data_IF_450953767585
#
_entry.id   IF_450953767585
#
_cell.length_a   1.000
_cell.length_b   1.000
_cell.length_c   1.000
_cell.angle_alpha   90.00
_cell.angle_beta   90.00
_cell.angle_gamma   90.00
#
_symmetry.space_group_name_H-M   'P 1'
#
loop_
_entity.id
_entity.type
_entity.pdbx_description
1 polymer ?
#
# COMPACT_ATOMS: atom_id res chain seq x y z
N UNK A 1 2.97 3.99 -19.44
CA UNK A 1 2.97 5.25 -18.40
C UNK A 1 2.61 4.73 -17.29
N UNK A 2 3.73 5.19 -15.82
CA UNK A 2 3.14 4.71 -14.76
C UNK A 2 3.13 6.26 -13.57
N UNK A 3 2.21 5.94 -13.27
CA UNK A 3 1.72 7.06 -12.33
C UNK A 3 2.82 7.09 -10.66
N UNK A 4 2.47 8.33 -10.23
CA UNK A 4 3.44 8.12 -9.17
C UNK A 4 3.26 9.26 -8.30
N UNK A 5 3.22 9.42 -6.99
CA UNK A 5 2.67 10.61 -6.19
C UNK A 5 4.16 10.88 -5.51
N UNK A 6 4.78 12.11 -5.82
CA UNK A 6 5.43 12.54 -4.64
C UNK A 6 4.89 13.33 -3.69
N UNK A 7 5.46 13.66 -2.47
CA UNK A 7 4.63 13.63 -1.22
C UNK A 7 6.03 14.59 -0.02
N UNK A 8 5.18 15.58 0.35
CA UNK A 8 6.21 16.27 0.71
C UNK A 8 5.35 16.87 2.54
N UNK A 9 5.70 16.22 3.68
CA UNK A 9 5.24 16.35 5.02
C UNK A 9 5.71 17.70 5.30
N UNK A 10 3.86 18.95 5.42
CA UNK A 10 3.98 19.93 5.90
C UNK A 10 3.90 20.08 7.57
N UNK A 11 5.08 20.18 8.61
CA UNK A 11 4.70 20.16 9.56
C UNK A 11 4.75 21.41 10.45
N UNK A 12 4.46 21.70 11.48
CA UNK A 12 3.91 22.76 11.89
C UNK A 12 5.44 24.23 12.34
N UNK A 13 6.42 24.04 12.27
CA UNK A 13 7.73 24.74 12.26
C UNK A 13 8.20 24.96 10.98
N UNK A 14 7.15 24.37 9.90
CA UNK A 14 7.51 24.22 8.57
C UNK A 14 6.66 25.95 7.64
N UNK A 15 7.80 27.09 6.99
CA UNK A 15 7.35 27.92 6.63
C UNK A 15 5.81 27.97 5.92
N UNK A 16 5.56 26.82 4.74
CA UNK A 16 4.19 26.91 4.36
C UNK A 16 3.16 26.15 5.50
N UNK A 17 3.71 26.41 6.59
CA UNK A 17 2.30 25.59 7.30
C UNK A 17 0.95 26.05 7.55
N UNK A 18 1.34 27.55 7.50
CA UNK A 18 0.04 29.03 8.03
C UNK A 18 -0.51 29.01 6.64
N UNK A 19 0.33 28.59 5.55
CA UNK A 19 -0.18 28.97 3.88
C UNK A 19 -0.90 27.58 3.92
N UNK A 20 -0.88 26.55 3.92
CA UNK A 20 -1.65 25.35 3.69
C UNK A 20 -2.87 25.19 4.95
N UNK A 21 -2.53 25.54 6.27
CA UNK A 21 -4.12 25.85 6.85
C UNK A 21 -4.93 26.95 6.23
N UNK A 22 -4.36 27.97 5.62
CA UNK A 22 -5.17 28.61 5.14
C UNK A 22 -6.21 28.40 3.99
N UNK A 23 -5.16 27.55 2.67
CA UNK A 23 -5.85 27.10 1.76
C UNK A 23 -6.85 26.04 1.82
N UNK A 24 -6.47 24.88 3.26
CA UNK A 24 -7.68 23.74 3.11
C UNK A 24 -8.08 24.30 4.30
N UNK A 25 -8.68 25.19 4.58
CA UNK A 25 -9.69 26.41 5.17
C UNK A 25 -10.73 26.86 4.75
N UNK A 26 -9.96 27.66 3.53
CA UNK A 26 -10.55 28.12 1.95
C UNK A 26 -12.01 26.63 1.62
N UNK A 27 -11.00 25.72 1.07
CA UNK A 27 -11.22 24.66 0.70
C UNK A 27 -12.44 24.09 1.00
N UNK A 28 -12.40 24.10 2.71
CA UNK A 28 -13.50 23.82 3.21
C UNK A 28 -14.68 24.94 3.01
N UNK A 29 -14.85 26.02 3.08
CA UNK A 29 -15.71 26.75 3.02
C UNK A 29 -16.43 27.18 1.94
N UNK A 30 -15.88 26.77 0.91
CA UNK A 30 -16.08 26.91 -0.55
C UNK A 30 -16.89 25.72 -0.86
N UNK A 31 -16.26 24.01 -0.58
CA UNK A 31 -16.34 23.25 -0.68
C UNK A 31 -17.86 22.75 0.56
N UNK A 32 -17.95 23.67 1.33
CA UNK A 32 -19.42 23.22 2.25
C UNK A 32 -20.45 23.93 0.87
N UNK A 33 -20.15 25.14 1.14
CA UNK A 33 -21.21 25.72 -0.24
C UNK A 33 -21.50 25.28 -1.23
N UNK A 34 -20.79 24.31 -1.89
CA UNK A 34 -21.11 23.44 -3.14
C UNK A 34 -21.78 22.09 -2.26
N UNK A 35 -21.53 21.78 -1.18
CA UNK A 35 -22.33 20.59 -0.66
C UNK A 35 -23.83 21.23 0.06
N UNK A 36 -23.94 22.08 0.03
CA UNK A 36 -25.25 22.82 0.56
C UNK A 36 -26.02 22.89 -1.10
N UNK A 37 -25.10 23.58 -1.99
CA UNK A 37 -26.29 23.91 -3.08
C UNK A 37 -26.17 22.09 -3.86
N UNK A 38 -25.52 21.07 -3.64
CA UNK A 38 -26.01 19.76 -3.93
C UNK A 38 -27.19 18.97 -3.37
N UNK A 39 -27.02 19.23 -2.06
CA UNK A 39 -27.62 18.51 -0.70
C UNK A 39 -29.26 19.32 -0.71
N UNK A 40 -28.99 20.61 -0.82
CA UNK A 40 -30.83 21.25 -1.36
C UNK A 40 -31.64 20.59 -2.50
N UNK A 41 -30.56 20.63 -3.56
CA UNK A 41 -31.44 19.65 -4.69
C UNK A 41 -31.62 18.46 -4.47
N UNK A 42 -30.86 17.70 -3.70
CA UNK A 42 -31.06 16.34 -3.67
C UNK A 42 -32.58 15.70 -2.80
N UNK A 43 -32.77 16.61 -1.63
CA UNK A 43 -34.20 17.10 -0.93
C UNK A 43 -35.29 17.28 -1.58
N UNK A 44 -35.11 18.33 -2.88
CA UNK A 44 -35.92 18.42 -3.46
C UNK A 44 -36.03 17.88 -4.73
N UNK A 45 -35.93 16.27 -4.93
CA UNK A 45 -35.57 15.42 -5.71
C UNK A 45 -35.05 16.04 -7.22
N UNK A 46 -34.31 17.01 -7.13
CA UNK A 46 -33.94 17.59 -8.55
C UNK A 46 -32.14 16.74 -8.92
N UNK A 47 -32.60 17.17 -10.17
CA UNK A 47 -31.02 16.44 -11.02
C UNK A 47 -29.64 16.89 -10.30
N UNK A 48 -28.82 15.99 -10.10
CA UNK A 48 -26.84 16.17 -9.27
C UNK A 48 -26.91 17.18 -10.88
N UNK A 49 -26.41 18.73 -10.27
CA UNK A 49 -25.84 19.79 -11.15
C UNK A 49 -24.74 19.44 -11.74
N UNK A 50 -24.21 19.65 -13.39
CA UNK A 50 -23.40 19.50 -14.35
C UNK A 50 -21.96 19.97 -13.72
N UNK A 51 -20.74 19.89 -13.76
CA UNK A 51 -19.50 20.58 -13.25
C UNK A 51 -19.58 21.84 -13.74
N UNK A 52 -20.40 22.33 -14.85
CA UNK A 52 -20.42 23.70 -15.28
C UNK A 52 -21.66 24.34 -14.27
N UNK A 53 -22.77 23.76 -14.40
CA UNK A 53 -23.63 24.55 -13.70
C UNK A 53 -23.47 24.52 -12.21
N UNK A 54 -22.67 23.65 -11.34
CA UNK A 54 -22.25 24.17 -10.13
C UNK A 54 -21.49 24.93 -9.86
N UNK A 55 -19.85 25.36 -10.65
CA UNK A 55 -19.57 26.15 -10.88
C UNK A 55 -20.28 27.82 -11.07
N UNK A 56 -20.97 27.90 -11.78
CA UNK A 56 -21.70 29.19 -11.96
C UNK A 56 -22.47 29.04 -10.87
N UNK A 57 -23.17 28.60 -10.16
CA UNK A 57 -23.96 28.71 -8.95
C UNK A 57 -22.74 29.08 -7.64
N UNK A 58 -22.17 28.26 -7.91
CA UNK A 58 -20.97 29.01 -6.48
C UNK A 58 -20.27 30.29 -6.84
N UNK A 59 -20.28 30.83 -7.94
CA UNK A 59 -19.86 32.23 -8.70
C UNK A 59 -21.13 33.02 -7.93
N UNK A 60 -21.82 32.81 -7.92
CA UNK A 60 -23.34 34.17 -8.27
C UNK A 60 -23.51 33.94 -6.95
N UNK A 61 -23.46 32.72 -6.19
CA UNK A 61 -24.59 32.62 -5.18
C UNK A 61 -23.30 32.82 -3.56
N UNK A 62 -21.97 32.19 -3.94
CA UNK A 62 -21.04 32.32 -2.98
C UNK A 62 -19.77 33.10 -3.09
N UNK A 63 -19.61 34.01 -3.82
CA UNK A 63 -18.99 35.35 -4.87
C UNK A 63 -17.93 35.79 -3.50
N UNK A 64 -17.74 35.90 -2.51
CA UNK A 64 -16.98 36.32 -1.41
C UNK A 64 -15.92 34.79 -1.35
N UNK A 65 -16.58 33.66 -1.00
CA UNK A 65 -16.08 32.37 -1.06
C UNK A 65 -15.20 31.30 -1.82
N UNK A 66 -15.97 32.11 -3.02
CA UNK A 66 -15.04 31.48 -4.53
C UNK A 66 -14.11 32.62 -5.02
N UNK A 67 -14.23 34.02 -5.16
CA UNK A 67 -12.99 35.28 -4.85
C UNK A 67 -11.82 34.95 -4.07
N UNK A 68 -12.10 34.55 -2.74
CA UNK A 68 -11.12 34.10 -1.74
C UNK A 68 -9.84 33.33 -2.36
N UNK A 69 -10.58 32.14 -3.03
CA UNK A 69 -9.63 31.19 -3.10
C UNK A 69 -8.44 31.43 -4.14
N UNK A 70 -7.11 30.86 -4.27
CA UNK A 70 -5.89 31.47 -4.67
C UNK A 70 -5.97 31.64 -6.32
N UNK A 71 -7.21 31.17 -6.79
CA UNK A 71 -7.53 30.91 -8.55
C UNK A 71 -8.41 29.98 -8.56
N UNK A 72 -9.03 30.89 -9.79
CA UNK A 72 -10.38 30.10 -10.52
C UNK A 72 -10.08 28.81 -10.87
N UNK A 73 -8.76 28.46 -11.25
CA UNK A 73 -8.43 27.06 -11.30
C UNK A 73 -8.97 26.07 -10.03
N UNK A 74 -8.52 26.65 -8.64
CA UNK A 74 -8.57 26.38 -7.67
C UNK A 74 -10.08 25.77 -7.04
N UNK A 75 -10.73 26.90 -7.25
CA UNK A 75 -12.01 27.41 -7.25
C UNK A 75 -12.63 26.58 -7.65
N UNK A 76 -13.01 26.23 -8.99
CA UNK A 76 -13.47 24.83 -9.94
C UNK A 76 -13.00 23.61 -9.58
N UNK A 77 -12.07 23.39 -9.11
CA UNK A 77 -11.20 22.06 -8.50
C UNK A 77 -12.09 21.77 -7.42
N UNK A 78 -12.62 22.77 -6.13
CA UNK A 78 -13.28 22.30 -5.29
C UNK A 78 -15.05 21.93 -5.35
N UNK A 79 -15.43 22.93 -6.70
CA UNK A 79 -17.10 22.55 -6.86
C UNK A 79 -16.71 20.96 -7.76
N UNK A 80 -15.91 20.89 -8.59
CA UNK A 80 -15.28 19.22 -9.01
C UNK A 80 -15.49 18.12 -8.48
N UNK A 81 -14.52 18.31 -7.25
CA UNK A 81 -14.39 17.61 -6.65
C UNK A 81 -15.77 17.27 -5.58
N UNK A 82 -16.61 18.40 -5.02
CA UNK A 82 -18.33 17.84 -4.58
C UNK A 82 -18.79 17.09 -5.87
N UNK A 83 -19.36 17.70 -6.61
CA UNK A 83 -19.79 17.27 -7.81
C UNK A 83 -19.49 15.72 -7.89
N UNK A 84 -17.71 14.82 -8.07
CA UNK A 84 -17.82 13.85 -8.21
C UNK A 84 -17.95 13.12 -6.95
N UNK A 85 -18.33 13.19 -5.57
CA UNK A 85 -18.41 12.55 -4.58
C UNK A 85 -20.21 12.18 -4.41
N UNK A 86 -21.10 13.93 -5.28
CA UNK A 86 -22.28 13.61 -5.14
C UNK A 86 -23.01 12.18 -5.86
N UNK A 87 -21.96 12.53 -7.77
CA UNK A 87 -22.29 11.64 -8.50
C UNK A 87 -22.08 9.73 -8.09
N UNK A 88 -21.19 9.62 -7.15
CA UNK A 88 -20.44 8.41 -6.58
C UNK A 88 -21.85 8.14 -5.95
N UNK A 89 -21.82 8.65 -4.76
CA UNK A 89 -23.61 8.85 -3.94
C UNK A 89 -24.56 7.91 -4.56
N UNK A 90 -25.04 8.90 -5.78
CA UNK A 90 -25.97 8.60 -6.41
C UNK A 90 -25.90 6.82 -7.09
N UNK A 91 -24.52 6.81 -7.49
CA UNK A 91 -24.46 5.33 -8.22
C UNK A 91 -24.28 4.57 -7.32
N UNK A 92 -24.12 4.74 -6.10
CA UNK A 92 -24.15 3.45 -5.18
C UNK A 92 -25.10 3.66 -4.26
N UNK A 93 -26.29 4.57 -4.08
CA UNK A 93 -27.03 4.48 -3.71
C UNK A 93 -28.40 3.43 -4.64
N UNK A 94 -28.25 4.04 -5.92
CA UNK A 94 -28.88 3.09 -7.10
C UNK A 94 -28.16 1.69 -7.02
N UNK A 95 -27.24 1.44 -6.90
CA UNK A 95 -26.72 -0.08 -6.55
C UNK A 95 -27.00 -0.82 -5.18
N UNK A 96 -26.85 -0.01 -4.24
CA UNK A 96 -27.37 -0.60 -2.78
C UNK A 96 -29.22 -1.44 -3.35
N UNK A 97 -29.65 -0.28 -3.97
CA UNK A 97 -31.06 -1.01 -4.13
C UNK A 97 -31.34 -2.02 -4.81
N UNK A 98 -30.62 -2.68 -5.59
CA UNK A 98 -30.83 -3.41 -6.39
C UNK A 98 -29.46 -4.65 -5.96
N UNK A 99 -28.65 -4.33 -5.33
CA UNK A 99 -27.93 -5.32 -4.46
C UNK A 99 -27.55 -5.31 -3.12
N UNK A 100 -28.51 -4.95 -2.12
CA UNK A 100 -27.88 -4.63 -0.72
C UNK A 100 -26.78 -5.47 0.00
N UNK A 101 -26.85 -6.72 -0.58
CA UNK A 101 -25.91 -7.58 0.18
C UNK A 101 -24.48 -7.21 -0.25
N UNK A 102 -23.98 -6.69 -1.77
CA UNK A 102 -22.81 -6.19 -1.88
C UNK A 102 -22.37 -5.07 -0.55
N UNK A 103 -22.83 -4.66 -0.26
CA UNK A 103 -22.95 -3.17 0.58
C UNK A 103 -22.72 -3.91 2.48
N UNK A 104 -22.18 -3.17 3.29
CA UNK A 104 -22.00 -3.08 4.54
C UNK A 104 -23.61 -2.51 5.31
N UNK A 105 -24.04 -1.35 4.49
CA UNK A 105 -25.55 -0.62 4.59
C UNK A 105 -25.67 0.21 3.72
N UNK A 106 -26.68 1.06 4.04
CA UNK A 106 -27.15 2.28 3.29
C UNK A 106 -26.09 3.10 2.72
N UNK A 107 -25.28 3.66 1.54
CA UNK A 107 -24.72 4.51 1.55
C UNK A 107 -24.91 6.24 2.25
N UNK A 108 -23.65 6.79 2.42
CA UNK A 108 -24.06 8.44 3.53
C UNK A 108 -24.06 9.48 2.56
N UNK A 109 -25.09 10.26 2.41
CA UNK A 109 -25.29 11.29 1.40
C UNK A 109 -23.38 12.36 2.15
N UNK A 110 -23.31 12.71 1.15
CA UNK A 110 -22.10 13.59 1.30
C UNK A 110 -22.38 15.25 2.27
N UNK A 111 -21.60 14.23 3.62
CA UNK A 111 -21.92 15.72 4.11
C UNK A 111 -20.72 16.77 4.72
N UNK A 112 -20.91 18.12 5.47
CA UNK A 112 -20.44 18.72 5.43
C UNK A 112 -19.32 18.85 6.55
N UNK A 113 -18.25 19.36 5.92
CA UNK A 113 -16.44 19.30 7.08
C UNK A 113 -16.35 20.57 7.98
N UNK A 114 -16.42 20.31 9.21
CA UNK A 114 -15.58 20.62 10.13
C UNK A 114 -14.69 21.55 10.64
N UNK A 115 -13.72 21.03 10.11
CA UNK A 115 -12.34 21.83 10.59
C UNK A 115 -11.69 21.87 8.89
N UNK A 116 -11.34 21.44 7.91
CA UNK A 116 -10.15 21.36 6.86
C UNK A 116 -11.11 20.26 6.12
N UNK A 117 -10.89 21.32 4.73
CA UNK A 117 -11.75 20.24 3.34
C UNK A 117 -10.14 20.15 2.69
N UNK A 118 -9.34 18.74 2.37
CA UNK A 118 -8.59 18.95 1.30
C UNK A 118 -8.37 19.73 0.30
N UNK A 119 -7.25 20.75 0.11
CA UNK A 119 -7.15 21.93 -1.40
C UNK A 119 -6.93 21.35 -2.32
N UNK A 120 -7.51 21.49 -3.50
CA UNK A 120 -7.20 20.59 -4.64
C UNK A 120 -6.82 21.75 -5.51
N UNK A 121 -5.83 21.49 -6.65
CA UNK A 121 -5.53 22.52 -7.69
C UNK A 121 -5.17 21.88 -8.94
N UNK A 122 -5.84 21.97 -10.26
CA UNK A 122 -5.55 21.50 -11.63
C UNK A 122 -4.76 22.13 -12.17
N UNK A 123 -3.94 21.36 -13.07
CA UNK A 123 -2.77 21.32 -13.76
C UNK A 123 -2.44 23.24 -14.20
N UNK A 124 -3.16 24.27 -14.38
CA UNK A 124 -3.47 25.40 -14.49
C UNK A 124 -3.87 26.16 -13.21
N UNK A 125 -3.20 25.58 -12.19
CA UNK A 125 -3.29 26.12 -11.15
C UNK A 125 -2.01 26.27 -10.07
N UNK A 126 -0.69 25.64 -11.02
CA UNK A 126 0.16 26.20 -10.85
C UNK A 126 1.21 25.34 -11.65
N UNK A 127 2.76 26.10 -11.44
CA UNK A 127 3.95 25.69 -12.02
C UNK A 127 5.02 24.99 -11.28
N UNK A 128 5.85 24.64 -12.21
CA UNK A 128 7.45 23.62 -11.77
C UNK A 128 8.00 25.00 -12.43
N UNK A 129 8.94 25.89 -11.74
CA UNK A 129 10.12 26.29 -12.48
C UNK A 129 11.34 26.33 -11.74
N UNK A 130 12.48 25.75 -12.16
CA UNK A 130 13.76 25.70 -11.37
C UNK A 130 13.21 24.55 -10.38
N UNK A 131 13.05 23.42 -10.42
CA UNK A 131 12.52 22.41 -9.84
C UNK A 131 11.53 22.44 -8.44
N UNK A 132 10.99 23.95 -8.51
CA UNK A 132 10.30 24.46 -7.48
C UNK A 132 8.76 24.46 -7.69
N UNK A 133 8.39 24.03 -7.04
CA UNK A 133 6.21 24.06 -6.99
C UNK A 133 5.76 25.49 -6.48
N UNK A 134 4.90 26.17 -7.39
CA UNK A 134 4.81 27.36 -7.35
C UNK A 134 3.38 27.36 -7.57
N UNK A 135 2.64 27.55 -6.55
CA UNK A 135 0.61 27.60 -6.75
C UNK A 135 0.77 29.26 -6.68
N UNK A 136 -0.55 29.06 -8.03
CA UNK A 136 -1.41 30.11 -8.28
C UNK A 136 -2.01 31.00 -7.05
N UNK A 137 -1.32 32.36 -6.95
CA UNK A 137 -2.09 32.94 -6.05
C UNK A 137 -1.65 32.20 -4.64
N UNK A 138 -0.77 31.86 -4.84
CA UNK A 138 -0.07 31.25 -3.24
C UNK A 138 1.13 31.90 -2.68
N UNK A 139 1.30 32.53 -2.94
CA UNK A 139 1.89 33.94 -2.83
C UNK A 139 1.45 35.01 -1.50
N UNK A 140 0.30 35.30 -2.35
CA UNK A 140 -0.67 36.15 -1.45
C UNK A 140 -1.31 35.34 -0.39
N UNK A 141 -1.34 34.33 -0.04
CA UNK A 141 -1.52 33.48 0.74
C UNK A 141 -0.77 33.01 2.01
N UNK A 142 0.55 33.58 1.17
CA UNK A 142 1.77 32.95 1.86
C UNK A 142 2.51 31.75 1.79
N UNK A 143 2.16 31.12 0.69
CA UNK A 143 2.60 29.96 0.02
C UNK A 143 3.85 30.16 -0.64
N UNK A 144 4.90 30.02 0.11
CA UNK A 144 6.54 29.86 -0.63
C UNK A 144 6.81 29.12 -1.27
N UNK A 145 7.16 28.75 -2.72
CA UNK A 145 7.54 28.01 -3.23
C UNK A 145 8.69 27.00 -3.16
N UNK A 146 8.07 25.76 -3.52
CA UNK A 146 8.95 24.26 -2.25
C UNK A 146 9.23 23.40 -3.55
N UNK A 147 10.89 23.10 -3.36
CA UNK A 147 11.64 22.06 -3.61
C UNK A 147 10.92 20.77 -4.17
N UNK A 148 10.72 20.14 -5.26
CA UNK A 148 10.00 18.87 -5.61
C UNK A 148 11.29 18.18 -6.30
N UNK A 149 10.99 16.97 -5.99
CA UNK A 149 12.32 15.76 -7.04
C UNK A 149 11.57 15.48 -8.32
N UNK A 150 10.30 15.18 -8.43
CA UNK A 150 10.26 14.63 -9.70
C UNK A 150 10.21 15.22 -10.93
N UNK A 151 10.61 16.28 -10.71
CA UNK A 151 11.52 17.22 -11.96
C UNK A 151 13.05 16.68 -11.97
N UNK A 152 13.64 15.72 -11.40
CA UNK A 152 15.19 15.08 -11.00
C UNK A 152 14.89 13.65 -11.89
N UNK A 153 13.68 13.19 -11.85
CA UNK A 153 13.29 12.10 -13.28
C UNK A 153 13.65 12.67 -14.86
N UNK A 154 14.16 12.03 -15.85
CA UNK A 154 14.51 11.89 -16.82
C UNK A 154 12.94 12.58 -18.15
N UNK A 155 11.81 12.32 -16.98
CA UNK A 155 10.61 12.75 -17.53
C UNK A 155 10.25 14.60 -18.08
N UNK A 156 11.03 15.15 -17.15
CA UNK A 156 11.25 16.52 -16.93
C UNK A 156 12.15 17.44 -17.93
N UNK A 157 12.30 16.50 -19.21
CA UNK A 157 13.09 17.21 -20.64
C UNK A 157 12.53 18.10 -21.15
N UNK A 158 13.20 19.23 -21.05
CA UNK A 158 12.54 20.57 -21.07
C UNK A 158 11.66 21.01 -22.63
N UNK A 159 12.02 19.77 -23.81
CA UNK A 159 11.62 19.81 -25.07
C UNK A 159 10.18 18.75 -25.14
N UNK A 160 10.52 18.06 -24.32
CA UNK A 160 8.93 17.36 -23.74
C UNK A 160 7.78 17.84 -22.81
N UNK A 161 7.32 19.25 -23.23
CA UNK A 161 6.34 19.95 -22.18
C UNK A 161 4.96 18.46 -21.86
N UNK A 162 5.43 17.59 -21.94
CA UNK A 162 4.46 16.63 -21.54
C UNK A 162 5.17 15.51 -20.57
N UNK A 163 5.65 15.91 -19.36
CA UNK A 163 5.32 15.56 -18.28
C UNK A 163 4.12 15.66 -17.88
N UNK A 164 3.16 14.84 -17.70
CA UNK A 164 1.43 14.89 -17.46
C UNK A 164 1.69 15.18 -15.97
N UNK A 165 2.07 16.11 -15.15
CA UNK A 165 2.07 16.34 -14.31
C UNK A 165 0.52 16.48 -13.91
N UNK A 166 -0.35 15.82 -12.73
CA UNK A 166 -1.55 15.86 -12.82
C UNK A 166 -2.13 16.74 -11.53
N UNK A 167 -2.93 16.18 -10.54
CA UNK A 167 -3.71 17.20 -10.10
C UNK A 167 -2.28 17.11 -8.49
N UNK A 168 -2.55 18.78 -8.15
CA UNK A 168 -1.80 18.87 -6.64
C UNK A 168 -2.96 18.92 -5.94
N UNK A 169 -2.82 18.28 -4.88
CA UNK A 169 -3.33 18.66 -3.52
C UNK A 169 -2.49 18.65 -2.45
N UNK A 170 -3.22 19.59 -1.62
CA UNK A 170 -2.97 19.97 -0.19
C UNK A 170 -3.61 18.93 0.85
N UNK A 171 -3.27 17.31 1.90
CA UNK A 171 -4.07 16.86 2.15
C UNK A 171 -3.86 17.04 3.99
N UNK A 172 -4.90 17.99 4.86
CA UNK A 172 -5.05 17.58 6.21
C UNK A 172 -4.90 16.37 6.78
N UNK A 173 -3.91 16.45 7.64
CA UNK A 173 -3.47 15.09 8.38
C UNK A 173 -3.18 15.66 9.56
N UNK A 174 -3.73 14.99 10.58
CA UNK A 174 -4.04 15.69 12.27
C UNK A 174 -3.39 17.37 11.97
N UNK A 175 -2.08 17.53 12.92
CA UNK A 175 -1.35 18.62 12.87
C UNK A 175 -0.19 19.22 11.68
N UNK A 176 -0.60 17.88 10.67
CA UNK A 176 -0.01 18.53 9.58
C UNK A 176 -0.46 18.32 8.13
N UNK A 177 0.01 19.23 7.07
CA UNK A 177 -0.51 19.09 6.10
C UNK A 177 0.73 17.80 4.96
N UNK A 178 0.23 17.46 4.10
CA UNK A 178 0.67 16.63 3.12
C UNK A 178 0.68 17.38 1.60
N UNK A 179 1.46 18.04 0.83
CA UNK A 179 1.65 18.30 0.02
C UNK A 179 1.71 17.37 -1.15
N UNK A 180 0.79 16.96 -2.60
CA UNK A 180 0.94 16.02 -3.24
C UNK A 180 0.63 16.21 -4.49
N UNK A 181 1.92 15.61 -5.23
CA UNK A 181 1.70 16.07 -6.45
C UNK A 181 1.85 14.71 -6.91
N UNK A 182 0.88 14.62 -8.42
CA UNK A 182 0.44 13.32 -9.05
C UNK A 182 1.34 13.63 -10.26
N UNK A 183 2.31 12.72 -11.11
CA UNK A 183 2.71 12.74 -12.16
C UNK A 183 2.54 11.18 -12.90
N UNK A 184 3.35 11.69 -14.13
CA UNK A 184 3.36 10.39 -15.06
C UNK A 184 5.08 10.05 -15.60
N UNK A 185 5.31 9.18 -15.10
CA UNK A 185 6.21 8.90 -15.87
C UNK A 185 6.67 7.89 -16.98
N UNK A 186 6.80 8.31 -18.33
CA UNK A 186 6.84 7.27 -19.26
C UNK A 186 8.21 6.38 -19.28
N UNK A 187 7.96 5.30 -19.21
CA UNK A 187 8.89 3.78 -19.52
C UNK A 187 9.54 4.01 -21.08
N UNK A 188 10.61 4.62 -21.25
CA UNK A 188 11.54 4.54 -22.67
C UNK A 188 11.75 3.26 -23.02
N UNK A 189 11.64 2.88 -24.13
CA UNK A 189 12.12 1.37 -24.19
C UNK A 189 13.73 1.13 -24.05
N UNK A 190 14.41 2.30 -23.97
CA UNK A 190 16.17 2.40 -23.92
C UNK A 190 16.13 2.05 -22.03
N UNK A 191 14.73 2.53 -21.47
CA UNK A 191 15.14 2.16 -19.81
C UNK A 191 14.87 0.74 -19.77
N UNK A 192 14.14 -0.05 -20.85
CA UNK A 192 14.00 -1.79 -20.71
C UNK A 192 15.03 -2.39 -20.82
N UNK A 193 16.15 -2.03 -21.65
CA UNK A 193 17.60 -2.24 -22.16
C UNK A 193 18.65 -1.98 -21.05
N UNK A 194 18.17 -1.12 -20.21
CA UNK A 194 18.90 -1.23 -18.79
C UNK A 194 18.54 -2.05 -17.68
N UNK A 195 17.05 -2.71 -17.81
CA UNK A 195 16.38 -3.39 -16.80
C UNK A 195 17.44 -4.60 -17.29
N UNK A 196 17.86 -4.74 -16.16
CA UNK A 196 18.67 -6.20 -15.88
C UNK A 196 17.26 -7.35 -16.54
N UNK A 197 17.56 -8.24 -17.30
CA UNK A 197 16.82 -8.88 -17.96
C UNK A 197 16.32 -9.82 -17.00
N UNK A 198 15.73 -9.38 -15.83
CA UNK A 198 15.45 -10.76 -15.20
C UNK A 198 14.70 -12.07 -15.69
N UNK A 199 15.41 -13.57 -15.07
CA UNK A 199 14.57 -14.48 -15.24
C UNK A 199 13.07 -14.70 -15.02
N UNK A 200 12.24 -14.60 -15.68
CA UNK A 200 10.62 -14.63 -15.52
C UNK A 200 10.21 -15.84 -15.53
N UNK A 201 11.40 -17.01 -14.90
CA UNK A 201 11.16 -18.55 -14.88
C UNK A 201 11.10 -18.75 -13.25
N UNK A 202 12.03 -17.57 -13.15
CA UNK A 202 12.84 -17.71 -11.66
C UNK A 202 11.35 -16.52 -10.60
N UNK A 203 10.97 -17.28 -9.78
CA UNK A 203 9.91 -16.61 -8.81
C UNK A 203 10.20 -16.58 -7.13
N UNK A 204 9.56 -15.80 -6.57
CA UNK A 204 10.02 -15.91 -5.15
C UNK A 204 8.08 -16.14 -4.53
N UNK A 205 8.34 -16.56 -3.66
CA UNK A 205 6.64 -16.53 -3.23
C UNK A 205 6.58 -16.19 -1.64
N UNK A 206 5.42 -15.73 -1.80
CA UNK A 206 5.63 -15.25 -0.60
C UNK A 206 3.91 -15.71 0.37
N UNK A 207 4.38 -16.24 1.96
CA UNK A 207 3.13 -15.94 2.56
C UNK A 207 3.24 -14.47 3.55
N UNK A 208 2.05 -14.43 4.02
CA UNK A 208 1.62 -13.28 4.32
C UNK A 208 1.14 -13.62 6.09
N UNK A 209 1.95 -13.49 7.47
CA UNK A 209 1.83 -13.90 8.72
C UNK A 209 1.42 -12.72 9.49
N UNK A 210 1.57 -13.14 11.06
CA UNK A 210 1.36 -12.13 11.82
C UNK A 210 2.44 -12.27 12.72
N UNK A 211 3.36 -13.19 13.03
CA UNK A 211 4.54 -13.66 13.72
C UNK A 211 5.70 -12.65 12.98
N UNK A 212 5.54 -13.75 11.55
CA UNK A 212 6.32 -13.33 10.54
C UNK A 212 5.49 -12.83 9.55
N UNK A 213 5.58 -11.54 9.73
CA UNK A 213 4.87 -10.86 8.87
C UNK A 213 5.02 -10.80 7.39
N UNK A 214 6.53 -11.67 7.19
CA UNK A 214 5.97 -12.25 5.12
C UNK A 214 7.33 -12.86 5.62
N UNK A 215 6.99 -14.24 4.76
CA UNK A 215 7.81 -15.00 4.66
C UNK A 215 8.59 -15.62 3.32
N UNK A 216 8.88 -15.76 2.59
CA UNK A 216 9.56 -15.73 1.17
C UNK A 216 10.35 -16.97 0.90
N UNK A 217 9.94 -17.65 -0.26
CA UNK A 217 10.89 -19.07 -0.38
C UNK A 217 11.29 -18.67 -1.70
N UNK A 218 12.33 -18.74 -2.41
CA UNK A 218 12.67 -18.89 -4.01
C UNK A 218 12.88 -19.85 -5.10
N UNK A 219 12.59 -19.99 -6.71
CA UNK A 219 12.56 -21.66 -6.95
C UNK A 219 14.50 -21.41 -7.00
N UNK A 220 14.63 -20.68 -7.18
CA UNK A 220 16.33 -20.47 -7.32
C UNK A 220 17.53 -21.19 -6.48
N UNK A 221 18.14 -21.89 -6.98
CA UNK A 221 19.11 -23.19 -6.04
C UNK A 221 20.04 -22.04 -5.14
N UNK A 222 20.14 -22.68 -4.18
CA UNK A 222 21.59 -21.47 -3.12
C UNK A 222 20.68 -20.34 -2.64
N UNK A 223 19.41 -19.92 -2.65
CA UNK A 223 18.99 -18.91 -2.17
C UNK A 223 18.19 -19.29 -1.21
N UNK A 224 18.26 -18.54 0.19
CA UNK A 224 17.93 -19.17 1.01
C UNK A 224 16.78 -18.66 1.77
N UNK A 225 15.37 -19.12 2.29
CA UNK A 225 14.47 -18.74 2.81
C UNK A 225 14.43 -17.58 3.77
N UNK A 226 13.65 -16.74 3.48
CA UNK A 226 14.01 -15.42 4.59
C UNK A 226 12.54 -14.86 5.29
N UNK A 227 12.74 -14.46 6.17
CA UNK A 227 11.71 -13.58 6.89
C UNK A 227 11.71 -12.39 7.52
N UNK A 228 10.66 -11.86 7.18
CA UNK A 228 10.24 -10.17 8.08
C UNK A 228 9.75 -10.28 9.10
N UNK A 229 10.26 -10.10 10.50
CA UNK A 229 9.55 -10.45 11.96
C UNK A 229 8.59 -9.14 11.88
N UNK A 230 7.29 -9.93 12.50
CA UNK A 230 6.49 -9.02 12.56
C UNK A 230 6.15 -8.01 13.96
N UNK A 231 7.13 -8.48 14.72
CA UNK A 231 7.47 -7.41 15.94
C UNK A 231 7.30 -6.29 16.17
N UNK A 232 8.06 -5.35 15.19
CA UNK A 232 7.99 -4.29 15.23
C UNK A 232 6.67 -3.49 15.28
N UNK A 233 6.39 -3.87 14.30
CA UNK A 233 4.63 -3.70 13.55
C UNK A 233 3.21 -3.70 14.79
N UNK A 234 3.93 -5.24 15.25
CA UNK A 234 3.06 -5.47 16.91
C UNK A 234 3.11 -4.26 17.79
N UNK A 235 4.43 -4.08 18.25
CA UNK A 235 5.09 -3.54 18.75
C UNK A 235 3.79 -2.08 19.15
N UNK A 236 4.30 -1.08 17.65
CA UNK A 236 3.79 -0.23 17.51
C UNK A 236 2.47 -0.04 17.53
N UNK A 237 1.20 -0.95 16.51
CA UNK A 237 -0.13 -1.21 17.33
C UNK A 237 -0.47 -1.69 19.11
N UNK A 238 0.48 -2.13 19.30
CA UNK A 238 0.14 -2.15 20.96
C UNK A 238 0.34 -1.37 21.57
N UNK A 239 1.45 -0.30 21.56
CA UNK A 239 1.49 0.92 21.78
C UNK A 239 0.81 1.92 22.05
N UNK A 240 0.06 2.14 20.58
CA UNK A 240 -0.74 3.12 20.16
C UNK A 240 -1.73 2.29 20.48
N UNK A 241 -2.82 1.15 20.48
CA UNK A 241 -3.84 1.14 21.49
C UNK A 241 -3.82 1.58 23.21
N UNK A 242 -2.54 1.01 23.62
CA UNK A 242 -2.37 1.37 25.36
C UNK A 242 -2.56 2.83 24.99
N UNK A 243 -1.65 3.77 24.50
CA UNK A 243 -1.69 5.28 24.80
C UNK A 243 -3.15 6.21 24.20
N UNK A 244 -4.14 5.26 23.34
CA UNK A 244 -5.32 5.90 22.69
C UNK A 244 -6.54 5.23 23.60
N UNK A 245 -6.47 4.05 24.57
CA UNK A 245 -6.94 3.56 25.76
C UNK A 245 -7.02 4.86 26.80
N UNK A 246 -5.85 5.07 27.15
CA UNK A 246 -5.60 5.78 27.93
C UNK A 246 -5.78 7.75 27.85
N UNK A 247 -5.78 7.95 26.57
CA UNK A 247 -6.00 9.16 25.99
C UNK A 247 -7.96 9.50 26.25
N UNK A 248 -8.54 7.89 25.69
CA UNK A 248 -10.02 8.28 25.83
C UNK A 248 -10.53 8.73 27.01
N UNK A 249 -10.03 7.76 28.26
CA UNK A 249 -10.36 8.11 29.60
C UNK A 249 -9.92 9.13 30.32
N UNK A 250 -9.23 10.23 29.91
CA UNK A 250 -9.11 11.41 29.86
C UNK A 250 -9.67 12.30 28.99
N UNK A 251 -10.77 12.21 27.75
CA UNK A 251 -11.25 12.61 27.01
C UNK A 251 -10.40 13.22 25.69
N UNK A 252 -8.99 13.41 25.75
CA UNK A 252 -7.91 13.73 25.12
C UNK A 252 -8.46 13.33 23.87
N UNK A 253 -9.46 13.88 22.79
CA UNK A 253 -9.66 13.54 21.67
C UNK A 253 -8.30 13.50 20.54
N UNK A 254 -8.34 15.30 20.52
CA UNK A 254 -7.30 15.69 19.73
C UNK A 254 -6.02 15.09 19.32
N UNK A 255 -5.46 15.02 20.61
CA UNK A 255 -4.28 13.97 20.83
C UNK A 255 -4.45 12.43 20.25
N UNK A 256 -5.31 12.04 20.59
CA UNK A 256 -5.51 10.58 19.75
C UNK A 256 -5.49 10.44 18.19
N UNK A 257 -6.21 11.55 17.43
CA UNK A 257 -5.57 11.70 16.57
C UNK A 257 -4.29 12.02 15.55
N UNK A 258 -3.58 13.11 16.73
CA UNK A 258 -1.75 13.15 16.34
C UNK A 258 -1.23 11.79 16.65
N UNK A 259 -1.61 10.64 17.70
CA UNK A 259 -1.03 10.01 18.00
C UNK A 259 -1.36 8.59 16.71
N UNK A 260 -2.52 9.06 16.01
CA UNK A 260 -2.63 7.79 14.95
C UNK A 260 -1.96 8.73 13.86
N UNK A 261 -1.89 9.83 13.48
CA UNK A 261 -0.75 10.33 12.71
C UNK A 261 0.63 9.88 12.52
N UNK A 262 0.92 9.87 14.16
CA UNK A 262 2.37 9.52 13.91
C UNK A 262 2.14 7.79 14.10
N UNK A 263 1.69 7.05 14.36
CA UNK A 263 1.67 5.74 13.95
C UNK A 263 1.42 5.62 12.28
N UNK A 264 0.44 6.23 11.64
CA UNK A 264 0.73 6.05 10.29
C UNK A 264 2.06 6.50 9.31
N UNK A 265 2.71 7.47 9.96
CA UNK A 265 3.62 7.28 9.00
C UNK A 265 5.43 6.35 9.68
N UNK A 266 5.06 5.66 10.74
CA UNK A 266 5.91 4.59 11.40
C UNK A 266 5.60 3.25 10.40
N UNK A 267 4.61 3.45 10.90
CA UNK A 267 3.83 1.91 9.64
C UNK A 267 4.44 2.39 7.91
N UNK A 268 4.24 3.46 7.88
CA UNK A 268 4.26 3.40 6.41
C UNK A 268 5.59 3.32 6.02
N UNK A 269 6.99 4.15 6.78
CA UNK A 269 8.42 3.99 6.35
C UNK A 269 8.43 2.27 6.57
N UNK A 270 8.10 1.60 7.59
CA UNK A 270 8.69 0.20 7.95
C UNK A 270 8.37 -0.48 6.87
N UNK A 271 6.93 -0.60 5.79
CA UNK A 271 6.40 -0.88 4.71
C UNK A 271 7.29 -0.78 3.93
N UNK A 272 7.41 0.58 2.89
CA UNK A 272 8.55 1.11 2.59
C UNK A 272 10.01 0.52 2.54
N UNK A 273 10.26 0.14 3.62
CA UNK A 273 12.06 -0.49 3.66
C UNK A 273 11.57 -2.16 3.43
N UNK A 274 10.26 -2.67 4.16
CA UNK A 274 10.42 -3.86 3.90
C UNK A 274 10.05 -4.62 2.10
N UNK A 275 9.13 -3.94 1.54
CA UNK A 275 8.63 -4.17 0.35
C UNK A 275 9.86 -3.71 -0.70
N UNK A 276 10.99 -1.92 -0.63
CA UNK A 276 12.47 -2.18 -0.68
C UNK A 276 13.40 -3.31 -0.88
N UNK A 277 13.03 -3.76 0.45
CA UNK A 277 14.00 -5.07 0.96
C UNK A 277 13.92 -6.64 -0.65
N UNK A 278 12.33 -6.64 -0.48
CA UNK A 278 12.07 -7.77 -1.51
C UNK A 278 11.89 -7.29 -2.73
N UNK A 279 12.17 -6.27 -3.45
CA UNK A 279 12.64 -6.27 -4.86
C UNK A 279 14.34 -6.02 -4.81
N UNK A 280 14.64 -5.57 -3.78
CA UNK A 280 16.58 -5.46 -3.96
C UNK A 280 16.81 -6.73 -3.93
N UNK A 281 16.21 -8.06 -3.15
CA UNK A 281 16.07 -9.45 -3.39
C UNK A 281 15.70 -10.03 -4.68
N UNK A 282 14.94 -9.85 -5.09
CA UNK A 282 14.70 -9.80 -6.66
C UNK A 282 15.46 -9.94 -7.70
N UNK A 283 16.30 -8.28 -7.53
CA UNK A 283 17.50 -7.64 -8.37
C UNK A 283 18.96 -8.18 -8.51
N UNK A 284 19.30 -9.04 -6.67
CA UNK A 284 20.45 -9.73 -6.08
C UNK A 284 20.26 -11.00 -6.97
N UNK A 285 18.93 -11.78 -6.70
CA UNK A 285 18.81 -13.04 -7.17
C UNK A 285 18.42 -13.45 -8.57
N UNK A 286 17.87 -12.34 -8.99
CA UNK A 286 17.48 -12.30 -10.95
C UNK A 286 16.48 -13.10 -11.05
N UNK A 287 15.68 -12.60 -9.82
CA UNK A 287 14.27 -13.51 -10.10
C UNK A 287 12.89 -12.50 -10.23
N UNK A 288 12.12 -12.68 -11.32
CA UNK A 288 11.20 -11.81 -12.46
C UNK A 288 9.84 -11.91 -12.27
N UNK A 289 9.50 -13.00 -11.00
CA UNK A 289 8.61 -13.20 -10.50
C UNK A 289 8.20 -13.41 -9.32
N UNK A 290 7.36 -12.14 -8.51
CA UNK A 290 6.85 -12.35 -6.76
C UNK A 290 5.26 -13.32 -6.98
N UNK A 291 5.44 -14.21 -6.52
CA UNK A 291 3.88 -14.55 -6.14
C UNK A 291 3.37 -14.47 -4.41
N UNK A 292 2.07 -13.97 -4.21
CA UNK A 292 2.03 -13.57 -2.59
C UNK A 292 0.38 -14.26 -2.63
N UNK A 293 0.60 -14.92 -1.48
CA UNK A 293 -0.99 -15.45 -0.74
C UNK A 293 -1.42 -15.01 -0.27
N UNK A 294 -2.99 -14.83 -0.90
CA UNK A 294 -3.75 -14.29 -0.18
C UNK A 294 -4.98 -14.52 -0.20
N UNK A 295 -6.27 -15.18 0.58
CA UNK A 295 -7.44 -15.28 1.34
C UNK A 295 -8.17 -14.05 0.52
N UNK A 296 -9.13 -14.11 -0.47
CA UNK A 296 -10.64 -13.27 -0.50
C UNK A 296 -11.20 -12.86 0.89
N UNK A 297 -11.68 -11.62 1.42
CA UNK A 297 -11.98 -11.82 2.68
C UNK A 297 -11.16 -12.12 4.08
N UNK A 298 -10.30 -12.52 3.55
CA UNK A 298 -9.00 -13.01 4.71
C UNK A 298 -9.63 -12.58 6.04
N UNK A 299 -9.69 -11.00 6.20
CA UNK A 299 -10.16 -10.31 7.57
C UNK A 299 -11.09 -10.02 7.91
N UNK A 300 -12.41 -10.80 7.21
CA UNK A 300 -13.62 -10.07 7.27
C UNK A 300 -14.49 -10.94 8.77
N UNK A 301 -14.05 -12.48 8.54
CA UNK A 301 -14.55 -13.75 9.68
C UNK A 301 -13.30 -13.91 9.76
N UNK A 302 -12.31 -13.42 10.68
CA UNK A 302 -11.24 -14.55 10.99
C UNK A 302 -11.23 -14.57 12.61
N UNK A 303 -11.69 -15.87 12.72
CA UNK A 303 -11.96 -16.01 14.34
C UNK A 303 -10.73 -16.83 15.11
N UNK A 304 -9.54 -15.72 15.23
CA UNK A 304 -8.38 -16.45 15.50
C UNK A 304 -8.27 -15.75 17.32
N UNK A 305 -9.21 -15.26 18.38
CA UNK A 305 -9.36 -14.81 19.60
C UNK A 305 -9.42 -13.53 19.27
N UNK A 306 -9.63 -12.21 20.39
CA UNK A 306 -10.12 -11.56 20.15
C UNK A 306 -8.62 -10.41 19.89
N UNK A 307 -7.61 -11.24 20.83
CA UNK A 307 -5.96 -10.18 20.74
C UNK A 307 -5.28 -10.74 19.57
N UNK A 308 -5.71 -11.89 19.11
CA UNK A 308 -5.49 -12.44 17.78
C UNK A 308 -5.69 -11.55 16.76
N UNK A 309 -7.10 -11.52 16.46
CA UNK A 309 -7.74 -10.74 15.65
C UNK A 309 -7.67 -9.14 15.18
N UNK A 310 -7.44 -8.22 16.63
CA UNK A 310 -6.62 -6.98 16.96
C UNK A 310 -5.62 -6.98 16.31
N UNK A 311 -4.55 -7.85 16.40
CA UNK A 311 -3.32 -7.65 15.51
C UNK A 311 -3.02 -7.55 14.37
N UNK A 312 -4.04 -9.16 13.84
CA UNK A 312 -4.06 -9.79 12.09
C UNK A 312 -4.78 -8.23 11.37
N UNK A 313 -5.93 -7.27 12.18
CA UNK A 313 -6.88 -6.65 11.38
C UNK A 313 -6.21 -5.09 11.49
N UNK A 314 -5.04 -5.43 12.26
CA UNK A 314 -4.00 -3.82 12.27
C UNK A 314 -3.16 -3.77 11.21
N UNK A 315 -2.84 -4.97 10.91
CA UNK A 315 -1.27 -5.37 10.16
C UNK A 315 -1.96 -4.64 8.59
N UNK A 316 -1.07 -4.05 7.96
CA UNK A 316 -1.70 -3.30 6.86
C UNK A 316 -0.99 -4.23 5.60
N UNK A 317 -1.12 -5.64 5.90
CA UNK A 317 -0.52 -6.40 4.60
C UNK A 317 -1.40 -6.01 2.84
N UNK A 318 -2.63 -5.40 2.84
CA UNK A 318 -2.56 -5.06 1.44
C UNK A 318 -2.14 -3.93 1.01
N UNK A 319 -1.58 -3.06 2.19
CA UNK A 319 -0.75 -1.92 1.76
C UNK A 319 0.61 -2.37 1.71
N UNK A 320 1.03 -3.06 2.14
CA UNK A 320 2.68 -4.11 1.66
C UNK A 320 2.71 -4.40 0.57
N UNK A 321 1.59 -5.52 -0.27
CA UNK A 321 1.13 -5.73 -1.13
C UNK A 321 1.04 -5.07 -2.65
N UNK A 322 0.65 -3.72 -2.00
CA UNK A 322 0.29 -2.62 -3.23
C UNK A 322 1.95 -1.79 -2.99
N UNK A 323 2.59 -1.69 -2.10
CA UNK A 323 3.85 -1.53 -2.19
C UNK A 323 4.99 -2.25 -2.80
N UNK A 324 4.79 -3.77 -2.60
CA UNK A 324 5.32 -4.19 -3.84
C UNK A 324 4.99 -4.68 -5.28
N UNK A 325 3.48 -4.42 -5.72
CA UNK A 325 3.38 -4.47 -7.50
C UNK A 325 3.81 -3.05 -8.05
N UNK A 326 4.10 -1.82 -6.95
CA UNK A 326 4.24 -0.64 -7.64
C UNK A 326 5.52 -0.59 -8.05
N UNK A 327 6.40 -1.00 -7.10
CA UNK A 327 8.35 -0.75 -7.27
C UNK A 327 8.31 -2.19 -7.88
N UNK A 328 7.82 -2.97 -8.26
CA UNK A 328 8.07 -4.61 -8.89
C UNK A 328 7.93 -3.65 -10.61
N UNK A 329 6.98 -3.20 -10.31
CA UNK A 329 6.64 -2.54 -11.94
C UNK A 329 7.79 -1.71 -12.37
N UNK A 330 8.70 -0.57 -11.58
CA UNK A 330 9.64 -0.03 -11.82
C UNK A 330 11.04 -0.98 -12.74
N UNK A 331 10.85 -2.35 -12.37
CA UNK A 331 12.20 -3.16 -12.82
C UNK A 331 11.59 -4.34 -13.47
N UNK A 332 9.94 -4.32 -14.39
CA UNK A 332 9.54 -5.58 -14.99
C UNK A 332 8.95 -6.65 -14.26
N UNK A 333 9.25 -6.52 -12.77
CA UNK A 333 8.71 -7.84 -11.96
C UNK A 333 7.37 -8.16 -12.03
N UNK A 334 6.93 -8.85 -12.85
CA UNK A 334 5.81 -9.54 -12.33
C UNK A 334 5.39 -10.23 -11.12
N UNK A 335 3.82 -9.31 -10.39
CA UNK A 335 3.43 -9.66 -9.25
C UNK A 335 1.93 -10.53 -9.17
N UNK A 336 2.21 -11.44 -9.44
CA UNK A 336 0.24 -12.67 -9.27
C UNK A 336 0.48 -12.57 -7.33
N UNK A 337 -1.19 -12.24 -7.38
CA UNK A 337 -1.86 -12.87 -6.29
C UNK A 337 -2.85 -14.34 -6.26
N UNK A 338 -2.15 -15.22 -5.42
CA UNK A 338 -2.62 -16.57 -5.35
C UNK A 338 -3.43 -17.02 -3.94
N UNK A 339 -4.51 -17.54 -4.03
CA UNK A 339 -5.09 -18.12 -3.11
C UNK A 339 -4.53 -19.07 -2.47
N UNK A 340 -4.45 -19.13 -1.12
CA UNK A 340 -3.99 -19.58 -0.16
C UNK A 340 -4.16 -21.00 0.89
N UNK A 341 -5.54 -20.95 0.35
CA UNK A 341 -6.24 -22.21 0.99
C UNK A 341 -5.47 -23.43 1.70
N UNK A 342 -5.33 -23.91 2.57
CA UNK A 342 -4.41 -25.09 2.97
C UNK A 342 -3.04 -25.07 2.95
N UNK A 343 -2.50 -24.23 2.46
CA UNK A 343 -1.22 -23.98 2.42
C UNK A 343 -0.45 -23.99 3.82
N UNK A 344 -0.83 -23.67 4.48
CA UNK A 344 -0.25 -24.15 6.31
C UNK A 344 -0.83 -25.12 6.61
N UNK A 345 -1.41 -26.21 5.88
CA UNK A 345 -1.88 -27.41 6.35
C UNK A 345 -1.09 -28.69 5.70
N UNK A 346 -1.17 -28.52 4.79
CA UNK A 346 -0.51 -29.14 3.22
C UNK A 346 0.75 -29.34 3.71
N UNK A 347 1.23 -30.56 3.51
CA UNK A 347 2.63 -30.94 3.37
C UNK A 347 3.75 -30.74 2.42
N UNK A 348 4.78 -29.34 2.34
CA UNK A 348 5.38 -28.90 1.28
C UNK A 348 6.41 -30.26 0.76
N UNK A 349 6.62 -30.67 1.84
CA UNK A 349 8.33 -31.61 1.42
C UNK A 349 7.31 -33.09 1.07
N UNK A 350 6.12 -33.33 1.53
CA UNK A 350 5.73 -34.62 1.02
C UNK A 350 4.87 -34.85 -0.20
N UNK A 351 4.38 -33.18 -0.74
CA UNK A 351 3.84 -32.56 -1.79
C UNK A 351 2.26 -33.01 -1.67
N UNK A 352 1.77 -32.85 -0.56
CA UNK A 352 0.26 -33.32 0.02
C UNK A 352 -0.31 -32.46 -1.23
N UNK A 353 -1.50 -33.36 -1.74
CA UNK A 353 -2.71 -32.55 -2.61
C UNK A 353 -3.15 -31.12 -1.66
N UNK A 354 -3.62 -30.09 -2.53
CA UNK A 354 -3.99 -28.65 -1.63
C UNK A 354 -5.14 -28.62 -2.79
N UNK A 355 -6.83 -28.69 -2.26
CA UNK A 355 -7.67 -28.74 -2.96
C UNK A 355 -8.29 -26.87 -2.80
N UNK A 356 -8.52 -26.22 -4.02
CA UNK A 356 -9.35 -25.05 -4.02
C UNK A 356 -10.44 -25.12 -2.63
N UNK A 357 -10.41 -23.89 -2.23
CA UNK A 357 -11.61 -23.77 -1.28
C UNK A 357 -13.35 -23.74 -1.76
N UNK A 358 -13.96 -24.24 -2.12
CA UNK A 358 -15.46 -24.07 -2.20
C UNK A 358 -16.39 -24.12 -1.39
N UNK A 359 -16.84 -22.69 -1.01
CA UNK A 359 -18.02 -22.64 -0.30
C UNK A 359 -18.94 -23.21 -0.32
N UNK A 360 -19.28 -24.40 -1.75
CA UNK A 360 -20.36 -24.82 -1.85
C UNK A 360 -20.42 -26.70 -1.40
N UNK A 361 -18.92 -26.92 -1.61
CA UNK A 361 -19.06 -28.67 -1.47
C UNK A 361 -18.47 -28.67 -0.18
N UNK A 362 -19.64 -29.34 0.77
CA UNK A 362 -20.11 -29.94 1.97
C UNK A 362 -19.20 -31.08 2.01
N UNK A 363 -18.20 -31.42 1.69
CA UNK A 363 -16.75 -32.59 1.35
C UNK A 363 -16.26 -33.14 3.06
N UNK A 364 -15.77 -34.63 2.55
CA UNK A 364 -14.91 -34.74 3.85
C UNK A 364 -13.84 -33.60 3.73
N UNK A 365 -13.12 -33.02 5.29
CA UNK A 365 -12.53 -32.07 4.97
C UNK A 365 -11.22 -33.23 4.98
N UNK A 366 -10.07 -32.09 3.96
CA UNK A 366 -9.07 -32.86 3.37
C UNK A 366 -7.56 -32.99 4.73
N UNK A 367 -7.36 -34.52 4.35
CA UNK A 367 -6.72 -34.81 5.44
C UNK A 367 -5.37 -34.57 5.23
N UNK A 368 -4.27 -34.19 5.39
CA UNK A 368 -3.12 -33.82 5.30
C UNK A 368 -1.89 -35.20 5.83
N UNK A 369 -0.44 -35.45 5.35
CA UNK A 369 0.44 -36.01 5.63
C UNK A 369 1.06 -35.49 6.85
N UNK A 370 1.75 -34.39 6.80
CA UNK A 370 2.32 -33.84 7.73
C UNK A 370 1.40 -33.15 8.68
N UNK A 371 2.17 -32.56 9.84
CA UNK A 371 1.04 -31.68 11.18
C UNK A 371 2.36 -30.68 11.78
N UNK A 372 1.48 -29.50 11.60
CA UNK A 372 2.34 -28.90 12.94
C UNK A 372 2.69 -28.98 14.19
N UNK A 373 3.71 -28.97 15.22
CA UNK A 373 3.86 -29.36 15.94
C UNK A 373 4.21 -28.53 16.99
N UNK A 374 4.33 -27.30 16.95
CA UNK A 374 4.33 -26.22 17.46
C UNK A 374 4.11 -24.77 16.54
N UNK A 375 4.15 -23.28 17.14
CA UNK A 375 4.35 -22.27 16.13
C UNK A 375 5.45 -22.20 15.73
N UNK A 376 5.59 -21.97 14.48
CA UNK A 376 6.43 -21.80 13.79
C UNK A 376 7.33 -23.09 12.93
N UNK A 377 6.77 -24.36 13.95
CA UNK A 377 7.14 -25.29 13.21
C UNK A 377 6.22 -26.39 13.10
N UNK A 378 6.58 -27.18 11.43
CA UNK A 378 5.88 -28.22 10.65
C UNK A 378 6.50 -29.42 10.47
N UNK A 379 6.11 -30.42 10.61
CA UNK A 379 6.72 -31.89 10.65
C UNK A 379 6.19 -32.90 9.36
N UNK A 380 7.01 -33.12 8.37
CA UNK A 380 6.68 -33.94 7.31
C UNK A 380 6.07 -35.28 7.75
N UNK A 381 5.49 -36.13 6.48
CA UNK A 381 5.07 -37.11 7.60
C UNK A 381 6.77 -38.66 7.79
N UNK A 382 7.82 -37.73 6.82
CA UNK A 382 8.95 -38.50 7.05
C UNK A 382 9.49 -38.02 8.00
N UNK A 383 9.15 -37.10 8.78
CA UNK A 383 9.85 -36.93 10.35
C UNK A 383 10.66 -35.47 10.00
N UNK A 384 10.93 -35.28 8.88
CA UNK A 384 11.73 -33.87 8.31
C UNK A 384 10.91 -32.71 9.11
N UNK A 385 11.46 -31.96 9.54
CA UNK A 385 11.27 -30.52 10.56
C UNK A 385 11.09 -29.40 9.26
N UNK A 386 10.72 -28.66 9.26
CA UNK A 386 10.81 -27.21 7.99
C UNK A 386 9.84 -26.22 9.25
N UNK A 387 10.63 -24.99 8.69
CA UNK A 387 9.83 -23.82 9.47
C UNK A 387 8.48 -23.72 8.58
N UNK A 388 6.93 -23.45 9.79
CA UNK A 388 5.93 -23.66 9.21
C UNK A 388 5.39 -22.42 8.17
N UNK A 389 6.15 -21.57 8.36
CA UNK A 389 5.57 -20.30 7.36
C UNK A 389 6.53 -20.67 5.96
N UNK A 390 7.79 -21.06 6.12
CA UNK A 390 8.41 -21.67 5.07
C UNK A 390 7.76 -22.56 4.62
N UNK A 391 6.94 -23.71 4.89
CA UNK A 391 6.38 -24.73 4.10
C UNK A 391 5.02 -24.18 3.67
N UNK A 392 4.12 -23.02 4.49
CA UNK A 392 3.18 -22.32 3.28
C UNK A 392 3.60 -21.46 2.73
N UNK A 393 4.63 -20.70 2.28
CA UNK A 393 5.45 -20.31 1.32
C UNK A 393 5.49 -20.91 0.10
N UNK A 394 6.30 -22.14 0.23
CA UNK A 394 6.71 -23.12 -0.54
C UNK A 394 5.03 -23.93 -1.16
N UNK A 395 4.64 -23.69 -0.85
CA UNK A 395 2.96 -24.66 -1.21
C UNK A 395 1.77 -23.38 -2.19
N UNK A 396 2.35 -22.22 -1.44
CA UNK A 396 2.13 -20.79 -2.35
C UNK A 396 2.64 -21.54 -4.04
N UNK A 397 3.49 -21.54 -3.94
CA UNK A 397 4.63 -22.10 -5.38
C UNK A 397 4.33 -22.87 -5.93
N UNK A 398 3.79 -24.24 -5.26
CA UNK A 398 3.23 -25.29 -5.60
C UNK A 398 2.04 -25.00 -6.66
N UNK A 399 0.79 -24.44 -6.23
CA UNK A 399 -0.29 -23.70 -6.13
C UNK A 399 0.36 -23.10 -7.70
N UNK A 400 1.27 -22.32 -7.73
CA UNK A 400 1.27 -21.09 -8.77
C UNK A 400 1.95 -22.06 -9.96
N UNK A 401 3.33 -23.00 -10.06
CA UNK A 401 4.03 -23.39 -10.74
C UNK A 401 3.99 -24.87 -10.96
N UNK A 402 3.20 -25.79 -9.88
CA UNK A 402 2.89 -26.99 -9.82
C UNK A 402 4.27 -27.51 -8.70
N UNK A 403 4.44 -28.73 -8.85
CA UNK A 403 5.31 -29.58 -8.16
C UNK A 403 6.81 -29.55 -8.54
N UNK A 404 6.84 -29.31 -9.86
CA UNK A 404 8.62 -29.92 -10.18
C UNK A 404 9.29 -28.44 -10.01
N UNK A 405 9.18 -27.40 -9.47
CA UNK A 405 9.96 -26.56 -9.18
C UNK A 405 10.61 -27.19 -8.05
N UNK A 406 9.77 -27.74 -6.79
CA UNK A 406 10.57 -28.13 -5.77
C UNK A 406 10.88 -29.22 -5.68
N UNK A 407 10.54 -29.94 -6.22
CA UNK A 407 11.25 -31.40 -6.79
C UNK A 407 12.65 -31.36 -7.09
N UNK A 408 12.81 -30.25 -8.14
CA UNK A 408 14.21 -29.99 -8.75
C UNK A 408 14.81 -29.07 -7.63
N UNK A 409 14.88 -28.02 -6.71
CA UNK A 409 15.23 -27.37 -5.56
C UNK A 409 15.84 -28.75 -4.92
N UNK A 410 14.57 -29.65 -3.95
CA UNK A 410 15.13 -30.25 -3.45
C UNK A 410 16.31 -31.52 -3.95
N UNK A 411 16.40 -31.76 -5.20
CA UNK A 411 17.17 -32.79 -5.45
C UNK A 411 18.84 -32.33 -5.67
N UNK A 412 18.69 -30.73 -6.02
CA UNK A 412 19.91 -29.45 -5.93
C UNK A 412 20.32 -29.24 -4.97
N UNK A 413 19.61 -28.96 -4.04
CA UNK A 413 19.97 -28.29 -2.64
C UNK A 413 18.89 -28.46 -1.35
N UNK A 414 18.96 -30.00 -1.02
CA UNK A 414 18.20 -30.68 -0.08
C UNK A 414 18.01 -29.97 1.48
N UNK A 415 19.04 -29.25 1.54
CA UNK A 415 19.13 -28.49 2.86
C UNK A 415 18.72 -27.31 2.59
N UNK A 416 18.24 -26.40 2.05
CA UNK A 416 17.84 -24.70 1.91
C UNK A 416 16.76 -24.36 2.55
N UNK A 417 15.18 -25.51 2.17
CA UNK A 417 14.31 -25.20 2.77
C UNK A 417 14.20 -25.95 4.79
N UNK A 418 14.74 -26.31 4.37
CA UNK A 418 15.04 -27.10 5.99
C UNK A 418 16.06 -26.46 6.96
N UNK A 419 16.78 -26.02 6.54
CA UNK A 419 17.74 -24.42 6.82
C UNK A 419 17.10 -24.09 7.98
N UNK A 420 17.92 -23.17 8.91
CA UNK A 420 17.26 -21.89 9.46
C UNK A 420 16.93 -20.82 8.29
N UNK A 421 15.86 -20.17 8.36
CA UNK A 421 16.19 -19.21 7.66
C UNK A 421 16.15 -17.87 8.01
N UNK A 422 17.04 -17.08 6.78
CA UNK A 422 17.46 -15.74 7.00
C UNK A 422 16.50 -14.39 8.09
N UNK A 423 16.55 -14.05 9.03
CA UNK A 423 15.77 -12.97 9.86
C UNK A 423 15.58 -12.03 9.27
N UNK A 424 14.89 -11.02 9.21
CA UNK A 424 15.03 -9.94 8.93
C UNK A 424 14.56 -9.39 10.56
N UNK A 425 14.70 -8.94 11.27
CA UNK A 425 14.38 -8.36 12.81
C UNK A 425 14.58 -7.02 12.69
N UNK A 426 14.94 -5.77 11.98
CA UNK A 426 15.20 -4.64 12.50
C UNK A 426 15.15 -4.04 10.40
N UNK A 427 14.41 -2.86 10.49
CA UNK A 427 14.71 -2.57 8.97
C UNK A 427 14.85 -1.11 9.11
N UNK A 428 15.80 -0.53 9.84
CA UNK A 428 15.98 0.87 9.90
C UNK A 428 17.22 1.11 9.83
N UNK A 429 18.17 0.37 9.39
CA UNK A 429 19.28 0.62 8.39
C UNK A 429 19.40 0.32 7.05
N UNK A 430 20.14 1.35 6.35
CA UNK A 430 20.64 0.84 5.01
C UNK A 430 21.62 -0.36 4.94
N UNK A 431 22.61 -0.01 6.31
CA UNK A 431 23.89 -1.37 5.91
C UNK A 431 23.73 -2.30 6.42
N UNK A 432 22.06 -2.89 7.08
CA UNK A 432 21.64 -4.14 7.60
C UNK A 432 20.79 -4.96 6.54
N UNK A 433 20.38 -3.58 5.38
CA UNK A 433 20.25 -4.73 4.21
C UNK A 433 21.39 -5.16 3.34
N UNK A 434 22.32 -4.02 3.37
CA UNK A 434 23.63 -5.02 2.51
C UNK A 434 23.95 -6.04 2.76
N UNK A 435 24.43 -6.15 4.64
CA UNK A 435 24.75 -7.36 4.96
C UNK A 435 23.60 -8.33 5.09
N UNK A 436 22.39 -8.48 4.81
CA UNK A 436 21.59 -9.10 4.93
C UNK A 436 22.07 -9.82 3.49
N UNK A 437 21.89 -9.00 2.44
CA UNK A 437 21.93 -9.36 1.06
C UNK A 437 23.54 -10.07 1.00
N UNK A 438 24.94 -10.24 1.70
CA UNK A 438 25.76 -10.48 1.63
C UNK A 438 26.05 -11.81 2.17
N UNK A 439 24.93 -11.82 3.39
CA UNK A 439 24.87 -13.25 3.92
C UNK A 439 24.12 -14.38 3.24
N UNK A 440 23.59 -13.95 2.27
CA UNK A 440 22.87 -14.65 1.18
C UNK A 440 24.71 -15.32 -0.04
N UNK A 441 24.92 -14.67 -0.21
CA UNK A 441 25.89 -14.72 -1.27
C UNK A 441 27.18 -15.89 -0.34
N UNK A 442 27.23 -15.84 1.11
CA UNK A 442 28.35 -16.51 1.74
C UNK A 442 28.11 -17.92 1.38
N UNK A 443 26.62 -18.41 1.94
CA UNK A 443 26.77 -19.70 1.22
C UNK A 443 26.79 -20.51 -0.19
N UNK A 444 27.29 -19.43 -1.29
CA UNK A 444 27.83 -20.33 -2.23
C UNK A 444 29.38 -20.57 -1.98
N UNK A 445 29.84 -19.79 -1.26
CA UNK A 445 31.57 -20.33 -1.19
C UNK A 445 31.77 -21.31 -0.54
N UNK A 446 30.72 -22.00 0.60
CA UNK A 446 30.97 -22.97 1.21
C UNK A 446 30.62 -24.45 0.70
N UNK A 447 29.61 -24.57 -0.47
CA UNK A 447 29.29 -25.54 -1.55
C UNK A 447 30.61 -25.68 -1.89
N UNK A 448 31.50 -25.18 -2.22
CA UNK A 448 32.20 -25.10 -3.34
C UNK A 448 33.63 -25.67 -2.70
N UNK A 449 33.58 -25.90 -1.48
CA UNK A 449 35.09 -26.39 -0.82
C UNK A 449 35.08 -27.62 0.28
N UNK A 450 33.41 -28.24 0.17
CA UNK A 450 33.54 -29.55 0.44
C UNK A 450 33.22 -30.51 -0.41
N UNK A 451 33.92 -29.86 -1.62
CA UNK A 451 33.88 -31.34 -2.99
C UNK A 451 35.30 -31.60 -2.76
N UNK A 452 36.56 -32.09 -2.48
CA UNK A 452 37.54 -32.48 -2.14
C UNK A 452 38.36 -33.55 -1.23
#
# INVERSE_FOLDING_TARGET
MIQRVERHIIRKSDKNWQACHKLCSLSRKLGNCAVYVLRHRHFEKQPVLSRKELDEALKLQYVSDYRAMPSAASAQKQGQVVAKQFKAFTKATSEYYKHPEKFRGKPNLPGYKRKYRTFYVGRNGYQIQNHQLIITGGEAIGFSPMRVLCCEHQVFNAKANEAVVGDLRIVPMGNTFIVELTYRVRREEKDLSKSVSLDSNEALFCDLGIDNFATFVSTKPGVRPFLIKGKVLKSLNQNYNKQVAELRSKGHRAHIRTKGVKRYWRLHDLLHKASRLVIKHCLAYDVGHIVIGINQEWKQEVNLGKRNNQNFVMLPHGKFVEMIRYKAEDYGIRVTVREESYTSKASALDFDEMPTFDKKESGAKPVFSGRRIKRGLYRSAKGQLINADINAAANIGRKELGDEWLRKLLELDGGVLVDTPAVVRNLHTSENIRQWLELGTRSQETAHVSGR
#
